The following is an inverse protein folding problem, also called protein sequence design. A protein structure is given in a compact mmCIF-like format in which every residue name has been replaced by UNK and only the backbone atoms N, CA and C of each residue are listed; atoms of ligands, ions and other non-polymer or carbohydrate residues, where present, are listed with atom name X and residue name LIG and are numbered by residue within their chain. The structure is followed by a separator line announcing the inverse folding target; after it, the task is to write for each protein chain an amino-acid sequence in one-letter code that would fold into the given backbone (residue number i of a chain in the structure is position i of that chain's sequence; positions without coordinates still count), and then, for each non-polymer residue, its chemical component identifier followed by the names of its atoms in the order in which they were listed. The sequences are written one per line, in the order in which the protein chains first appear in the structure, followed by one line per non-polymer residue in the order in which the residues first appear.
data_IF_598903628877
#
_entry.id   IF_598903628877
#
_cell.length_a   1.000
_cell.length_b   1.000
_cell.length_c   1.000
_cell.angle_alpha   90.00
_cell.angle_beta   90.00
_cell.angle_gamma   90.00
#
_symmetry.space_group_name_H-M   'P 1'
#
loop_
_entity.id
_entity.type
_entity.pdbx_description
1 polymer ?
#
# COMPACT_ATOMS: atom_id res chain seq x y z
N UNK A 1 3.34 23.11 -4.22
CA UNK A 1 2.77 23.62 -3.30
C UNK A 1 3.59 25.06 -3.16
N UNK A 2 2.98 25.69 -2.11
CA UNK A 2 3.59 26.58 -1.46
C UNK A 2 4.93 26.55 -0.12
N UNK A 3 4.69 25.44 0.60
CA UNK A 3 5.30 25.11 1.32
C UNK A 3 6.83 24.04 0.71
N UNK A 4 8.02 24.94 0.93
CA UNK A 4 9.40 24.15 0.65
C UNK A 4 9.63 22.66 0.82
N UNK A 5 9.12 22.59 1.95
CA UNK A 5 9.48 21.32 2.61
C UNK A 5 8.52 20.07 2.06
N UNK A 6 7.50 20.32 1.21
CA UNK A 6 6.52 19.46 0.43
C UNK A 6 7.12 19.25 -0.94
N UNK A 7 6.70 17.97 -1.52
CA UNK A 7 7.13 18.03 -2.49
C UNK A 7 5.84 18.09 -3.42
N UNK A 8 4.98 17.10 -2.94
CA UNK A 8 3.24 17.20 -3.57
C UNK A 8 1.98 17.66 -2.18
N UNK A 9 1.53 18.47 -2.83
CA UNK A 9 0.15 19.22 -1.92
C UNK A 9 -0.77 17.97 -1.54
N UNK A 10 -1.91 17.96 -0.72
CA UNK A 10 -3.66 17.28 -0.86
C UNK A 10 -4.18 17.71 -1.69
N UNK A 11 -3.59 18.65 -2.40
CA UNK A 11 -5.17 19.16 -3.56
C UNK A 11 -4.99 18.40 -4.81
N UNK A 12 -6.13 18.09 -5.38
CA UNK A 12 -6.78 17.15 -6.63
C UNK A 12 -5.69 17.59 -7.72
N UNK A 13 -4.72 16.86 -8.46
CA UNK A 13 -4.19 17.53 -9.41
C UNK A 13 -5.37 17.00 -11.05
N UNK A 14 -5.32 17.64 -12.07
CA UNK A 14 -5.93 16.79 -13.85
C UNK A 14 -4.56 16.07 -13.59
N UNK A 15 -3.65 16.37 -13.97
CA UNK A 15 -2.56 15.17 -14.39
C UNK A 15 -1.97 14.41 -12.61
N UNK A 16 -1.70 13.37 -13.43
CA UNK A 16 -0.29 12.71 -12.82
C UNK A 16 0.88 13.13 -12.99
N UNK A 17 1.55 13.45 -11.56
CA UNK A 17 3.07 13.82 -11.36
C UNK A 17 4.18 12.82 -10.87
N UNK A 18 5.35 13.05 -11.59
CA UNK A 18 6.29 11.78 -11.11
C UNK A 18 7.49 12.37 -10.22
N UNK A 19 7.89 12.01 -9.92
CA UNK A 19 8.83 12.15 -8.82
C UNK A 19 9.99 10.88 -8.48
N UNK A 20 11.07 10.91 -8.43
CA UNK A 20 12.07 10.43 -7.41
C UNK A 20 12.46 10.64 -6.17
N UNK A 21 12.89 9.97 -4.98
CA UNK A 21 13.00 10.65 -4.07
C UNK A 21 13.81 9.42 -3.23
N UNK A 22 15.29 9.75 -3.13
CA UNK A 22 16.22 9.50 -1.81
C UNK A 22 16.26 9.63 -1.14
N UNK A 23 16.18 8.33 -0.31
CA UNK A 23 15.96 8.57 1.45
C UNK A 23 16.75 7.90 2.25
N UNK A 24 17.40 8.68 3.30
CA UNK A 24 18.22 7.84 4.19
C UNK A 24 17.56 7.40 5.10
N UNK A 25 17.87 5.84 5.62
CA UNK A 25 17.46 5.49 7.03
C UNK A 25 18.53 5.53 7.82
N UNK A 26 18.47 6.34 8.85
CA UNK A 26 19.38 6.28 10.42
C UNK A 26 19.57 4.78 10.72
N UNK A 27 21.15 4.69 11.11
CA UNK A 27 21.93 3.41 11.40
C UNK A 27 21.02 2.92 13.03
N UNK A 28 20.06 3.66 13.23
CA UNK A 28 19.36 3.59 14.83
C UNK A 28 17.99 2.91 14.52
N UNK A 29 17.76 2.51 13.14
CA UNK A 29 16.00 2.44 12.82
C UNK A 29 16.04 0.82 13.48
N UNK A 30 14.76 1.17 14.07
CA UNK A 30 14.43 -0.22 14.61
C UNK A 30 13.01 -0.84 13.89
N UNK A 31 13.06 -1.90 13.43
CA UNK A 31 11.84 -2.89 12.53
C UNK A 31 10.46 -2.63 12.87
N UNK A 32 9.93 -1.56 12.25
CA UNK A 32 8.49 -1.15 11.97
C UNK A 32 8.33 0.61 12.92
N UNK A 33 9.42 1.05 13.40
CA UNK A 33 9.25 2.66 13.72
C UNK A 33 9.70 2.96 12.29
N UNK A 34 9.40 4.25 12.35
CA UNK A 34 9.10 5.55 11.38
C UNK A 34 10.05 6.87 12.33
N UNK A 35 11.19 6.63 12.34
CA UNK A 35 12.01 7.53 12.80
C UNK A 35 11.88 9.28 12.47
N UNK A 36 10.92 10.25 13.02
CA UNK A 36 10.91 11.42 12.34
C UNK A 36 10.93 12.53 12.61
N UNK A 37 11.79 13.76 12.88
CA UNK A 37 11.63 15.15 13.50
C UNK A 37 10.05 15.15 13.71
N UNK A 38 9.70 15.76 14.85
CA UNK A 38 8.49 15.99 15.27
C UNK A 38 8.22 17.65 15.19
N UNK A 39 7.28 18.11 14.80
CA UNK A 39 7.20 19.76 14.60
C UNK A 39 7.62 20.22 13.16
N UNK A 40 8.31 21.01 13.16
CA UNK A 40 8.77 22.55 12.45
C UNK A 40 10.59 21.88 12.58
N UNK A 41 11.22 21.20 13.40
CA UNK A 41 12.81 20.93 13.25
C UNK A 41 13.30 20.62 11.85
N UNK A 42 14.37 20.82 12.27
CA UNK A 42 14.92 20.13 10.68
C UNK A 42 15.51 18.84 11.19
N UNK A 43 15.62 17.71 10.12
CA UNK A 43 15.76 16.62 10.28
C UNK A 43 17.33 15.99 9.84
N UNK A 44 17.47 15.15 10.91
CA UNK A 44 18.96 14.33 11.06
C UNK A 44 18.62 13.11 10.25
N UNK A 45 19.89 13.05 9.66
CA UNK A 45 19.86 11.83 8.88
C UNK A 45 20.56 11.02 9.67
N UNK A 46 21.26 11.06 10.95
CA UNK A 46 21.93 10.04 11.80
C UNK A 46 20.70 9.59 12.69
N UNK A 47 19.70 10.33 13.19
CA UNK A 47 18.38 10.13 14.21
C UNK A 47 17.36 10.00 13.18
N UNK A 48 16.57 10.41 12.01
CA UNK A 48 15.44 10.54 11.53
C UNK A 48 15.70 9.96 9.57
N UNK A 49 14.58 9.59 9.16
CA UNK A 49 14.37 9.16 7.62
C UNK A 49 14.31 10.69 7.26
N UNK A 50 15.09 10.94 6.10
CA UNK A 50 15.66 12.19 5.70
C UNK A 50 14.97 12.01 4.45
N UNK A 51 14.66 12.47 3.43
CA UNK A 51 14.78 12.88 1.85
C UNK A 51 16.19 13.79 1.63
N UNK A 52 16.66 13.19 1.21
CA UNK A 52 18.04 13.68 0.15
C UNK A 52 18.07 14.50 -0.86
N UNK A 53 17.15 13.82 -1.61
CA UNK A 53 17.14 14.03 -3.02
C UNK A 53 15.77 14.27 -3.78
N UNK A 54 15.17 14.72 -4.60
CA UNK A 54 13.87 14.94 -5.33
C UNK A 54 14.20 14.81 -6.74
N UNK A 55 14.08 14.36 -7.28
CA UNK A 55 14.33 14.46 -9.03
C UNK A 55 12.80 14.54 -9.59
N UNK A 56 12.10 15.47 -10.34
CA UNK A 56 10.77 15.54 -11.21
C UNK A 56 10.56 14.89 -12.42
N UNK A 57 9.92 14.25 -13.27
CA UNK A 57 10.22 13.77 -14.53
C UNK A 57 9.09 14.35 -15.19
N UNK A 58 8.95 14.16 -16.63
CA UNK A 58 7.52 14.05 -17.55
C UNK A 58 7.27 12.38 -17.63
N UNK A 59 6.18 11.75 -18.01
CA UNK A 59 5.42 10.55 -17.56
C UNK A 59 6.51 9.55 -18.67
N UNK A 60 6.91 9.97 -19.58
CA UNK A 60 8.03 9.44 -20.79
C UNK A 60 9.33 9.50 -20.05
N UNK A 61 10.02 10.75 -19.48
CA UNK A 61 10.65 10.33 -18.19
C UNK A 61 11.12 9.19 -17.58
N UNK A 62 9.63 9.48 -16.49
CA UNK A 62 9.38 8.09 -15.80
C UNK A 62 9.57 6.91 -15.73
N UNK A 63 8.83 6.85 -17.31
CA UNK A 63 8.75 5.36 -17.20
C UNK A 63 10.24 4.56 -17.75
N UNK A 64 10.92 5.34 -18.59
CA UNK A 64 12.29 4.99 -18.57
C UNK A 64 13.13 5.01 -17.24
N UNK A 65 13.36 5.30 -16.64
CA UNK A 65 13.73 5.92 -15.71
C UNK A 65 13.10 4.60 -14.45
N UNK A 66 11.95 4.35 -14.06
CA UNK A 66 11.28 3.65 -13.34
C UNK A 66 11.64 1.99 -14.26
N UNK A 67 11.89 1.73 -15.83
CA UNK A 67 11.74 0.82 -16.23
C UNK A 67 13.58 0.04 -16.21
N UNK A 68 14.49 1.03 -15.94
CA UNK A 68 15.72 1.04 -15.79
C UNK A 68 16.25 0.30 -14.32
N UNK A 69 15.69 0.97 -13.51
CA UNK A 69 16.10 0.72 -11.79
C UNK A 69 15.23 -0.87 -11.67
N UNK A 70 14.45 -0.85 -12.40
CA UNK A 70 13.29 -2.61 -12.15
C UNK A 70 14.49 -3.10 -12.85
N UNK A 71 14.93 -3.51 -14.11
CA UNK A 71 16.18 -3.83 -14.81
C UNK A 71 17.12 -4.15 -13.58
N UNK A 72 17.37 -3.08 -12.73
CA UNK A 72 18.90 -3.12 -11.85
C UNK A 72 18.34 -4.16 -10.78
N UNK A 73 17.36 -4.40 -10.54
CA UNK A 73 16.63 -4.29 -8.64
C UNK A 73 16.02 -5.91 -8.96
N UNK A 74 16.47 -6.55 -10.31
CA UNK A 74 15.96 -8.11 -10.06
C UNK A 74 14.51 -7.84 -11.41
N UNK A 75 13.98 -7.30 -11.60
CA UNK A 75 12.68 -7.69 -12.54
C UNK A 75 11.68 -7.22 -11.58
N UNK A 76 11.55 -6.72 -10.72
CA UNK A 76 10.35 -6.76 -9.38
C UNK A 76 9.94 -5.22 -9.31
N UNK A 77 8.91 -5.46 -8.99
CA UNK A 77 8.19 -3.79 -8.48
C UNK A 77 7.56 -3.95 -7.41
N UNK A 78 7.59 -3.36 -6.25
CA UNK A 78 6.51 -3.34 -4.86
C UNK A 78 5.68 -1.48 -5.16
N UNK A 79 4.94 -1.87 -5.42
CA UNK A 79 3.52 -0.18 -5.15
C UNK A 79 3.08 -0.23 -3.44
N UNK A 80 3.43 0.53 -3.34
CA UNK A 80 2.42 0.96 -2.27
C UNK A 80 1.89 2.02 -2.28
N UNK A 81 0.59 1.90 -1.88
CA UNK A 81 -0.96 2.81 -2.03
C UNK A 81 -1.24 3.54 -0.26
N UNK A 82 -0.93 4.72 0.01
CA UNK A 82 -1.61 5.12 1.00
C UNK A 82 -2.58 5.50 1.37
N UNK A 83 -2.70 5.21 2.88
CA UNK A 83 -4.52 5.90 3.19
C UNK A 83 -4.70 7.07 3.71
N UNK A 84 -5.87 7.15 4.12
CA UNK A 84 -6.89 8.56 4.41
C UNK A 84 -5.90 9.06 5.80
N UNK A 85 -5.87 10.48 5.39
CA UNK A 85 -5.00 11.27 6.37
C UNK A 85 -3.15 11.43 6.40
N UNK A 86 -3.02 11.22 5.15
CA UNK A 86 -1.56 10.58 5.05
C UNK A 86 -0.90 11.74 3.96
N UNK A 87 0.03 12.42 3.92
CA UNK A 87 0.52 13.26 2.87
C UNK A 87 1.51 12.49 2.05
N UNK A 88 1.85 12.78 0.99
CA UNK A 88 2.92 12.56 0.26
C UNK A 88 4.23 11.92 0.75
N UNK A 89 4.62 12.85 2.36
CA UNK A 89 6.04 12.25 2.69
C UNK A 89 5.85 11.40 3.52
N UNK A 90 4.05 11.35 4.14
CA UNK A 90 3.88 9.85 4.94
C UNK A 90 4.16 8.86 4.23
N UNK A 91 3.76 8.91 3.25
CA UNK A 91 3.62 7.90 1.96
C UNK A 91 5.25 6.92 1.48
N UNK A 92 6.10 8.06 1.33
CA UNK A 92 7.15 7.52 1.16
C UNK A 92 8.39 7.21 2.32
N UNK A 93 8.42 7.58 3.18
CA UNK A 93 8.60 7.65 4.68
C UNK A 93 8.04 5.91 4.84
N UNK A 94 7.08 5.51 4.63
CA UNK A 94 6.24 4.57 4.77
C UNK A 94 6.99 3.06 3.89
N UNK A 95 7.02 3.56 2.79
CA UNK A 95 7.17 2.44 1.61
C UNK A 95 8.99 2.24 1.74
N UNK A 96 10.19 3.52 2.12
CA UNK A 96 11.18 3.59 2.51
C UNK A 96 11.16 2.34 3.61
N UNK A 97 10.39 2.66 4.36
CA UNK A 97 10.85 1.36 5.92
C UNK A 97 10.01 0.12 5.32
N UNK A 98 8.90 -0.07 4.93
CA UNK A 98 8.50 -0.89 4.65
C UNK A 98 9.93 -2.04 3.67
N UNK A 99 10.03 -1.50 2.40
CA UNK A 99 11.23 -1.69 1.89
C UNK A 99 12.43 -2.21 2.55
N UNK A 100 12.89 -1.42 3.12
CA UNK A 100 14.37 -1.59 4.11
C UNK A 100 13.85 -2.89 5.26
N UNK A 101 12.63 -2.77 5.95
CA UNK A 101 12.38 -3.70 6.88
C UNK A 101 12.29 -4.95 6.37
N UNK A 102 11.70 -4.71 5.40
CA UNK A 102 11.76 -6.24 4.44
C UNK A 102 12.69 -6.38 3.47
N UNK A 103 13.90 -6.21 4.07
CA UNK A 103 14.80 -6.28 2.50
C UNK A 103 14.39 -6.41 0.87
N UNK A 104 13.26 -5.41 0.70
CA UNK A 104 13.10 -5.46 -0.17
C UNK A 104 14.03 -5.53 -1.54
N UNK A 105 14.65 -6.33 -2.46
CA UNK A 105 15.47 -6.40 -3.56
C UNK A 105 14.96 -5.68 -5.10
N UNK A 106 13.43 -5.65 -4.98
CA UNK A 106 13.07 -4.64 -6.05
C UNK A 106 12.65 -3.45 -5.95
N UNK A 107 12.28 -2.75 -7.30
CA UNK A 107 11.81 -1.43 -7.18
C UNK A 107 10.75 -0.86 -6.42
N UNK A 108 10.95 0.08 -5.13
CA UNK A 108 9.60 0.26 -4.61
C UNK A 108 9.10 1.32 -5.25
N UNK A 109 8.38 1.68 -5.60
CA UNK A 109 7.20 2.94 -6.14
C UNK A 109 5.71 2.89 -5.25
N UNK A 110 6.03 4.16 -4.69
CA UNK A 110 4.73 5.23 -3.96
C UNK A 110 3.53 5.35 -5.31
N UNK A 111 2.52 5.24 -5.10
CA UNK A 111 1.42 5.51 -5.60
C UNK A 111 0.56 6.70 -4.52
N UNK A 112 0.84 7.63 -4.16
CA UNK A 112 0.39 8.72 -3.87
C UNK A 112 -0.85 9.93 -4.21
N UNK A 113 -1.78 9.73 -3.49
CA UNK A 113 -3.31 10.68 -4.15
C UNK A 113 -3.43 11.42 -2.86
N UNK A 114 -4.24 12.51 -3.24
CA UNK A 114 -5.00 13.64 -2.98
C UNK A 114 -5.56 14.01 -1.75
N UNK A 115 -4.91 12.95 -0.64
CA UNK A 115 -5.62 13.29 0.94
C UNK A 115 -5.28 13.93 1.34
N UNK A 116 -5.99 14.99 1.94
CA UNK A 116 -6.02 16.64 2.70
C UNK A 116 -5.02 15.60 4.00
N UNK A 117 -4.82 15.11 4.38
CA UNK A 117 -3.89 14.98 5.63
C UNK A 117 -4.47 15.30 6.90
N UNK A 118 -5.89 15.06 6.80
CA UNK A 118 -6.42 15.87 7.76
C UNK A 118 -7.66 15.14 8.69
N UNK A 119 -7.46 14.28 10.12
CA UNK A 119 -8.94 13.66 10.64
C UNK A 119 -10.33 14.20 9.86
N UNK A 120 -10.40 15.57 10.33
CA UNK A 120 -11.74 16.07 9.61
C UNK A 120 -11.91 16.04 7.94
N UNK A 121 -11.16 15.48 7.33
CA UNK A 121 -11.08 15.39 5.87
C UNK A 121 -11.72 14.35 4.84
N UNK A 122 -12.54 13.43 5.90
CA UNK A 122 -12.28 12.08 5.34
C UNK A 122 -13.58 12.11 3.96
N UNK A 123 -14.65 12.78 4.23
CA UNK A 123 -15.40 13.13 3.07
C UNK A 123 -14.72 13.78 1.64
N UNK A 124 -13.58 14.69 1.87
CA UNK A 124 -12.96 15.30 0.97
C UNK A 124 -11.89 13.56 0.52
N UNK A 125 -11.25 13.23 1.05
CA UNK A 125 -10.10 11.71 0.94
C UNK A 125 -10.98 11.00 0.22
N UNK A 126 -12.55 10.51 0.59
CA UNK A 126 -12.71 9.53 -0.08
C UNK A 126 -13.32 9.86 -1.19
N UNK A 127 -13.52 11.40 -1.59
CA UNK A 127 -13.83 11.98 -3.20
C UNK A 127 -12.37 11.36 -4.13
N UNK A 128 -11.56 12.39 -3.07
CA UNK A 128 -10.22 11.98 -3.74
C UNK A 128 -9.55 10.87 -4.09
N UNK A 129 -9.99 9.69 -3.29
CA UNK A 129 -9.34 8.39 -3.32
C UNK A 129 -10.31 7.52 -4.94
N UNK A 130 -11.49 7.98 -4.96
CA UNK A 130 -12.13 7.77 -6.29
C UNK A 130 -11.63 8.45 -7.24
N UNK A 131 -11.24 9.76 -7.37
CA UNK A 131 -11.00 10.40 -8.75
C UNK A 131 -9.55 9.88 -9.04
N UNK A 132 -8.62 8.89 -8.05
CA UNK A 132 -7.09 8.12 -7.91
C UNK A 132 -7.29 7.03 -9.07
N UNK A 133 -8.15 6.63 -8.80
CA UNK A 133 -8.38 4.99 -9.47
C UNK A 133 -7.68 5.10 -11.25
N UNK A 134 -8.36 6.02 -11.32
CA UNK A 134 -7.71 6.30 -13.14
C UNK A 134 -6.00 5.96 -12.99
N UNK A 135 -5.48 6.95 -12.37
CA UNK A 135 -4.16 7.07 -12.28
C UNK A 135 -3.60 5.77 -11.61
N UNK A 136 -3.84 5.40 -10.79
CA UNK A 136 -3.31 3.89 -10.30
C UNK A 136 -2.93 3.00 -11.48
N UNK A 137 -4.51 2.94 -11.97
CA UNK A 137 -5.07 2.29 -13.04
C UNK A 137 -3.54 2.12 -14.20
N UNK A 138 -2.93 3.14 -15.01
CA UNK A 138 -2.34 3.97 -15.59
C UNK A 138 -0.82 3.69 -15.04
N UNK A 139 -1.04 3.87 -13.75
CA UNK A 139 0.66 3.37 -13.40
C UNK A 139 0.86 2.48 -13.50
N UNK A 140 0.34 1.24 -12.76
CA UNK A 140 -0.09 -0.36 -13.03
C UNK A 140 0.56 -0.72 -14.29
N UNK A 141 -0.56 -0.23 -15.46
CA UNK A 141 -0.17 -0.12 -17.09
C UNK A 141 1.12 0.18 -17.18
N UNK A 142 1.80 1.18 -17.08
CA UNK A 142 3.08 1.41 -17.03
C UNK A 142 3.96 0.50 -16.49
N UNK A 143 4.20 0.20 -15.70
CA UNK A 143 4.98 -0.61 -14.59
C UNK A 143 4.92 -2.18 -15.50
N UNK A 144 3.75 -2.61 -16.00
CA UNK A 144 3.49 -4.01 -16.91
C UNK A 144 4.32 -3.42 -18.14
N UNK A 145 4.23 -2.69 -18.95
CA UNK A 145 5.06 -2.38 -20.04
C UNK A 145 6.57 -2.36 -19.67
N UNK A 146 7.13 -2.26 -18.26
CA UNK A 146 8.81 -2.61 -18.24
C UNK A 146 8.85 -4.22 -18.34
N UNK A 147 10.18 -4.42 -17.96
CA UNK A 147 10.57 -5.42 -17.77
C UNK A 147 10.17 -6.51 -16.41
N UNK A 148 9.47 -5.62 -15.80
CA UNK A 148 8.78 -6.53 -14.46
C UNK A 148 8.00 -7.18 -14.68
N UNK A 149 8.76 -8.90 -14.05
CA UNK A 149 8.27 -9.56 -14.45
C UNK A 149 6.74 -10.63 -12.76
N UNK A 150 7.19 -9.40 -11.83
CA UNK A 150 6.20 -9.17 -10.75
C UNK A 150 5.76 -7.66 -10.19
N UNK A 151 4.49 -7.44 -10.60
CA UNK A 151 4.47 -6.06 -9.90
C UNK A 151 3.64 -6.53 -8.33
N UNK A 152 3.74 -6.26 -7.43
CA UNK A 152 3.40 -6.55 -6.10
C UNK A 152 2.91 -5.11 -5.31
N UNK A 153 1.65 -5.33 -4.42
CA UNK A 153 1.04 -4.41 -3.92
C UNK A 153 0.72 -4.42 -2.79
N UNK A 154 1.10 -2.93 -2.12
CA UNK A 154 0.49 -3.32 -0.74
C UNK A 154 0.11 -2.02 -0.51
N UNK A 155 -1.55 -2.10 0.28
CA UNK A 155 -1.92 -1.03 0.45
C UNK A 155 -2.99 -0.74 1.40
N UNK A 156 -2.82 0.33 2.04
CA UNK A 156 -3.70 0.43 3.29
C UNK A 156 -4.33 1.69 4.02
N UNK A 157 -5.44 1.20 4.66
CA UNK A 157 -6.70 1.83 4.52
C UNK A 157 -7.31 2.48 3.72
N UNK A 158 -7.67 3.55 3.19
CA UNK A 158 -8.71 3.78 2.27
C UNK A 158 -7.23 3.64 0.89
N UNK A 159 -6.26 3.41 1.26
CA UNK A 159 -5.46 3.11 -0.56
C UNK A 159 -5.88 1.81 -1.03
N UNK A 160 -6.61 0.88 -0.13
CA UNK A 160 -7.22 -0.45 -0.30
C UNK A 160 -8.63 -0.28 -1.56
N UNK A 161 -9.01 0.78 -1.22
CA UNK A 161 -10.64 0.95 -2.28
C UNK A 161 -9.97 1.20 -3.27
N UNK A 162 -8.93 2.62 -3.33
CA UNK A 162 -8.08 3.45 -5.14
C UNK A 162 -7.80 1.67 -5.23
N UNK A 163 -6.78 0.89 -4.70
CA UNK A 163 -6.16 -0.29 -5.25
C UNK A 163 -7.48 -1.41 -5.79
N UNK A 164 -8.38 -1.74 -4.75
CA UNK A 164 -9.66 -2.89 -5.76
C UNK A 164 -10.19 -1.85 -7.08
N UNK A 165 -10.58 -0.24 -6.87
CA UNK A 165 -11.39 -0.24 -7.90
C UNK A 165 -9.94 -0.22 -9.32
N UNK A 166 -8.68 0.34 -8.82
CA UNK A 166 -8.31 0.00 -10.68
C UNK A 166 -7.63 -1.69 -10.71
N UNK A 167 -7.93 -2.22 -9.44
CA UNK A 167 -7.79 -3.76 -10.56
C UNK A 167 -9.46 -4.33 -10.91
N UNK A 168 -10.19 -4.00 -10.49
CA UNK A 168 -11.93 -3.76 -11.34
C UNK A 168 -11.41 -3.47 -12.32
N UNK A 169 -11.40 -2.19 -12.63
CA UNK A 169 -11.23 -1.36 -13.69
C UNK A 169 -10.17 -2.20 -14.92
N UNK A 170 -9.01 -2.80 -14.43
CA UNK A 170 -8.08 -3.64 -14.99
C UNK A 170 -9.04 -5.03 -15.74
N UNK A 171 -9.68 -5.43 -14.89
CA UNK A 171 -10.41 -6.99 -15.03
C UNK A 171 -11.67 -6.06 -16.00
N UNK A 172 -12.29 -4.93 -15.62
CA UNK A 172 -13.14 -4.42 -16.56
C UNK A 172 -13.06 -4.46 -18.61
N UNK A 173 -11.57 -3.97 -18.10
CA UNK A 173 -10.69 -3.85 -20.00
C UNK A 173 -10.12 -5.34 -20.24
N UNK A 174 -10.78 -6.27 -19.59
CA UNK A 174 -9.76 -7.31 -20.05
C UNK A 174 -8.24 -8.09 -19.35
N UNK A 175 -7.87 -6.95 -18.69
CA UNK A 175 -5.92 -7.02 -18.33
C UNK A 175 -5.99 -7.12 -16.82
N UNK A 176 -7.17 -8.21 -16.27
CA UNK A 176 -7.12 -8.15 -14.95
C UNK A 176 -5.42 -8.43 -13.83
N UNK A 177 -4.45 -8.96 -14.69
CA UNK A 177 -3.91 -9.87 -14.43
C UNK A 177 -2.22 -8.83 -14.54
N UNK A 178 -2.83 -7.83 -15.35
CA UNK A 178 -1.41 -7.02 -16.03
C UNK A 178 -0.71 -7.95 -16.72
N UNK A 179 -1.06 -8.32 -17.43
CA UNK A 179 -0.82 -9.53 -18.73
C UNK A 179 0.15 -10.36 -18.03
N UNK A 180 -0.40 -11.04 -16.59
CA UNK A 180 0.42 -11.84 -15.53
C UNK A 180 1.05 -11.69 -14.82
N UNK A 181 1.34 -10.28 -14.93
CA UNK A 181 2.66 -9.63 -14.15
C UNK A 181 1.97 -9.05 -12.49
N UNK A 182 1.03 -9.42 -12.27
CA UNK A 182 0.22 -9.03 -10.96
C UNK A 182 0.73 -10.30 -9.96
N UNK A 183 1.90 -9.68 -9.04
CA UNK A 183 2.04 -10.35 -7.97
C UNK A 183 1.15 -10.37 -6.73
N UNK A 184 1.83 -10.05 -5.73
CA UNK A 184 1.14 -10.63 -4.41
C UNK A 184 0.43 -9.23 -4.45
N UNK A 185 -0.45 -9.22 -3.88
CA UNK A 185 -2.01 -8.03 -2.88
C UNK A 185 -2.08 -8.01 -1.86
N UNK A 186 -1.75 -7.47 -0.89
CA UNK A 186 -1.78 -7.02 0.57
C UNK A 186 -2.42 -5.87 0.92
N UNK A 187 -4.09 -5.93 1.17
CA UNK A 187 -4.52 -5.07 1.35
C UNK A 187 -5.02 -4.61 3.04
N UNK A 188 -3.89 -3.73 3.98
CA UNK A 188 -3.85 -3.79 5.05
C UNK A 188 -5.07 -2.93 5.85
N UNK A 189 -5.33 -3.48 6.35
CA UNK A 189 -7.07 -2.62 7.08
C UNK A 189 -7.82 -1.90 6.35
N UNK A 190 -8.40 -2.50 5.50
CA UNK A 190 -9.44 -2.33 4.31
C UNK A 190 -10.14 -0.96 4.35
N UNK A 191 -10.32 -0.15 4.60
CA UNK A 191 -11.49 1.22 4.71
C UNK A 191 -12.54 0.83 3.59
N UNK A 192 -12.84 0.09 3.26
CA UNK A 192 -13.88 -0.59 2.23
C UNK A 192 -15.18 -1.04 2.76
N UNK A 193 -16.22 -0.90 2.62
CA UNK A 193 -17.64 -1.52 3.03
C UNK A 193 -17.57 -2.92 2.10
N UNK A 194 -18.46 -3.91 3.03
CA UNK A 194 -18.26 -5.08 2.73
C UNK A 194 -18.81 -5.70 1.29
N UNK A 195 -20.16 -5.37 1.21
CA UNK A 195 -20.71 -5.60 0.42
C UNK A 195 -20.48 -4.95 -1.06
N UNK A 196 -19.35 -3.65 -1.19
CA UNK A 196 -18.91 -2.85 -2.30
C UNK A 196 -17.82 -3.77 -2.54
N UNK A 197 -16.82 -4.37 -1.09
CA UNK A 197 -15.57 -4.93 -1.58
C UNK A 197 -16.12 -6.70 -2.34
N UNK A 198 -17.22 -6.89 -1.72
CA UNK A 198 -17.98 -8.34 -2.24
C UNK A 198 -18.12 -8.42 -3.95
N UNK A 199 -19.15 -7.06 -4.31
CA UNK A 199 -19.48 -6.35 -5.38
C UNK A 199 -17.69 -6.35 -6.32
N UNK A 200 -17.19 -5.29 -5.98
CA UNK A 200 -15.48 -5.24 -6.73
C UNK A 200 -14.99 -6.48 -7.11
N UNK A 201 -14.82 -7.86 -5.98
CA UNK A 201 -14.54 -9.22 -6.53
C UNK A 201 -14.98 -9.70 -7.18
N UNK A 202 -16.92 -9.93 -7.46
CA UNK A 202 -17.50 -10.50 -8.29
C UNK A 202 -17.06 -9.74 -9.70
N UNK A 203 -16.98 -8.60 -9.88
CA UNK A 203 -16.49 -7.76 -11.22
C UNK A 203 -14.83 -8.29 -11.72
N UNK A 204 -14.45 -8.54 -10.30
CA UNK A 204 -12.89 -8.87 -10.92
C UNK A 204 -12.72 -10.01 -11.20
N UNK A 205 -12.77 -11.05 -10.08
CA UNK A 205 -13.20 -12.69 -10.55
C UNK A 205 -12.66 -12.90 -9.11
N UNK A 206 -12.12 -14.47 -9.43
CA UNK A 206 -11.38 -14.85 -8.48
C UNK A 206 -9.96 -14.53 -9.00
N UNK A 207 -9.11 -14.25 -7.96
CA UNK A 207 -7.32 -13.78 -8.27
C UNK A 207 -6.42 -15.44 -8.40
N UNK A 208 -5.58 -15.24 -9.23
CA UNK A 208 -4.86 -16.53 -9.62
C UNK A 208 -4.00 -16.59 -8.38
N UNK A 209 -3.77 -15.50 -7.47
CA UNK A 209 -2.86 -15.48 -6.80
C UNK A 209 -3.72 -15.23 -5.25
N UNK A 210 -4.23 -15.85 -4.19
CA UNK A 210 -4.91 -15.11 -3.05
C UNK A 210 -4.69 -13.74 -3.17
N UNK A 211 -5.53 -13.05 -2.66
CA UNK A 211 -5.65 -11.25 -2.10
C UNK A 211 -5.44 -11.68 -0.69
N UNK A 212 -4.43 -11.14 0.31
CA UNK A 212 -3.95 -11.09 1.23
C UNK A 212 -4.71 -10.08 2.03
N UNK A 213 -6.01 -9.94 2.95
CA UNK A 213 -6.60 -9.28 4.00
C UNK A 213 -6.03 -9.75 4.57
N UNK A 214 -5.32 -8.52 5.51
CA UNK A 214 -5.08 -7.79 6.95
C UNK A 214 -6.01 -7.20 7.87
N UNK A 215 -6.67 -7.60 8.90
CA UNK A 215 -7.57 -7.47 9.54
C UNK A 215 -7.56 -6.41 10.68
N UNK A 216 -8.42 -5.73 11.33
CA UNK A 216 -7.74 -5.22 12.98
C UNK A 216 -9.03 -4.55 13.12
N UNK A 217 -9.92 -5.26 14.14
CA UNK A 217 -11.31 -5.07 14.77
C UNK A 217 -11.09 -4.18 15.95
N UNK A 218 -9.60 -3.71 16.13
CA UNK A 218 -9.64 -3.14 17.49
C UNK A 218 -9.38 -1.40 16.81
N UNK A 219 -9.44 -1.19 15.31
CA UNK A 219 -9.10 -0.22 14.82
C UNK A 219 -9.74 0.94 14.63
N UNK A 220 -9.07 1.97 15.30
CA UNK A 220 -9.89 2.96 15.82
C UNK A 220 -10.56 3.99 14.68
N UNK A 221 -9.67 4.01 13.79
CA UNK A 221 -9.91 4.61 12.30
C UNK A 221 -10.98 3.91 11.61
N UNK A 222 -11.00 2.73 11.49
CA UNK A 222 -12.05 2.26 11.02
C UNK A 222 -13.50 2.33 11.56
N UNK A 223 -13.40 2.58 13.18
CA UNK A 223 -14.46 2.88 13.60
C UNK A 223 -14.94 4.48 13.58
N UNK A 224 -14.11 5.09 13.15
CA UNK A 224 -14.57 6.60 12.68
C UNK A 224 -15.47 6.95 10.97
N UNK A 225 -14.28 5.86 10.21
CA UNK A 225 -14.95 5.81 8.98
C UNK A 225 -16.63 4.99 8.84
N UNK A 226 -16.97 4.37 9.68
CA UNK A 226 -18.11 3.56 9.78
C UNK A 226 -18.87 4.06 10.23
N UNK A 227 -18.66 5.40 11.31
CA UNK A 227 -19.97 6.16 11.97
C UNK A 227 -20.17 7.27 11.13
N UNK A 228 -19.23 7.15 10.13
CA UNK A 228 -19.44 8.82 8.87
C UNK A 228 -20.39 7.98 7.79
N UNK A 229 -19.46 6.28 7.34
CA UNK A 229 -20.48 6.09 6.48
C UNK A 229 -21.95 5.44 6.62
N UNK A 230 -22.60 5.82 7.71
CA UNK A 230 -23.44 5.11 8.03
C UNK A 230 -24.03 3.54 8.73
N UNK A 231 -22.77 3.15 9.61
CA UNK A 231 -22.60 1.98 10.42
C UNK A 231 -22.70 0.85 9.88
N UNK A 232 -21.99 0.73 8.53
CA UNK A 232 -22.10 -0.48 7.78
C UNK A 232 -20.52 -1.09 8.08
N UNK A 233 -20.44 -2.43 8.19
CA UNK A 233 -19.16 -3.43 8.27
C UNK A 233 -18.27 -2.57 7.13
N UNK A 234 -17.27 -2.33 7.65
CA UNK A 234 -15.96 -2.52 6.63
C UNK A 234 -15.10 -3.56 6.46
N UNK A 235 -14.20 -3.81 5.94
CA UNK A 235 -13.04 -5.11 5.30
C UNK A 235 -12.68 -5.49 6.51
N UNK A 236 -12.10 -4.20 6.86
CA UNK A 236 -10.81 -4.31 8.09
C UNK A 236 -11.60 -4.49 9.28
N UNK A 237 -12.92 -4.69 9.42
CA UNK A 237 -13.73 -4.85 11.03
C UNK A 237 -14.62 -6.07 10.60
N UNK A 238 -14.47 -6.90 9.54
CA UNK A 238 -15.45 -7.82 9.26
C UNK A 238 -14.97 -9.13 9.93
N UNK A 239 -15.94 -9.84 10.85
CA UNK A 239 -15.26 -10.96 11.32
C UNK A 239 -16.01 -12.40 10.83
N UNK A 240 -16.52 -12.01 9.97
CA UNK A 240 -16.95 -13.62 8.62
C UNK A 240 -15.42 -13.74 7.98
N UNK A 241 -14.42 -14.38 8.34
CA UNK A 241 -13.53 -14.43 7.49
C UNK A 241 -13.88 -15.40 6.38
N UNK A 242 -14.60 -16.36 6.55
CA UNK A 242 -14.97 -17.67 5.64
C UNK A 242 -15.85 -16.53 4.37
N UNK A 243 -17.09 -16.22 4.68
CA UNK A 243 -17.65 -15.59 3.63
C UNK A 243 -16.88 -14.08 3.12
N UNK A 244 -15.74 -13.76 3.16
CA UNK A 244 -14.44 -13.26 2.38
C UNK A 244 -13.95 -13.81 1.77
N UNK A 245 -13.21 -15.37 1.83
CA UNK A 245 -12.80 -16.56 1.59
C UNK A 245 -13.29 -17.10 0.29
N UNK A 246 -14.32 -16.88 0.11
CA UNK A 246 -15.05 -17.30 -1.11
C UNK A 246 -15.11 -16.72 -2.23
N UNK A 247 -14.07 -15.29 -1.92
CA UNK A 247 -14.36 -14.44 -3.07
C UNK A 247 -12.73 -14.93 -3.90
N UNK A 248 -11.67 -15.95 -2.97
CA UNK A 248 -10.63 -15.91 -3.45
C UNK A 248 -9.73 -15.03 -2.99
N UNK A 249 -9.75 -14.27 -1.57
CA UNK A 249 -8.70 -14.31 -0.67
C UNK A 249 -8.07 -15.29 0.65
N UNK A 250 -7.06 -14.64 1.16
CA UNK A 250 -6.84 -15.06 2.20
C UNK A 250 -6.65 -13.87 3.22
N UNK A 251 -7.41 -14.20 4.76
CA UNK A 251 -8.03 -13.57 5.49
C UNK A 251 -6.92 -13.65 6.60
N UNK A 252 -6.27 -12.28 7.22
CA UNK A 252 -5.96 -12.89 8.25
C UNK A 252 -6.01 -12.41 9.57
N UNK A 253 -6.62 -12.26 10.70
CA UNK A 253 -6.98 -11.30 11.29
C UNK A 253 -5.61 -10.98 12.24
N UNK A 254 -5.44 -9.42 12.38
CA UNK A 254 -4.34 -9.24 13.59
C UNK A 254 -4.77 -8.64 14.69
N UNK A 255 -6.35 -8.78 14.98
CA UNK A 255 -7.27 -8.36 16.23
C UNK A 255 -6.26 -8.19 17.44
N UNK A 256 -5.68 -9.48 17.78
CA UNK A 256 -4.65 -9.78 18.88
C UNK A 256 -3.35 -9.58 18.99
N UNK A 257 -3.22 -9.49 17.73
CA UNK A 257 -1.22 -8.67 17.48
C UNK A 257 -1.44 -7.46 18.32
N UNK A 258 -0.36 -6.66 19.04
CA UNK A 258 0.10 -6.00 19.56
C UNK A 258 1.03 -4.72 18.60
N UNK A 259 0.19 -3.73 17.91
CA UNK A 259 1.19 -2.52 17.51
C UNK A 259 1.52 -1.58 18.58
N UNK A 260 2.55 -0.80 18.07
CA UNK A 260 3.27 -0.03 18.29
C UNK A 260 2.63 1.74 18.20
N UNK A 261 1.43 1.51 17.58
CA UNK A 261 0.53 2.81 17.43
C UNK A 261 -0.16 3.18 17.92
N UNK A 262 -0.75 4.61 18.18
CA UNK A 262 -1.98 4.98 19.33
C UNK A 262 -3.34 4.20 19.22
N UNK A 263 -3.66 4.13 17.74
CA UNK A 263 -4.64 4.26 16.78
C UNK A 263 -4.42 2.13 16.79
N UNK A 264 -3.82 1.44 16.67
CA UNK A 264 -3.70 0.19 16.54
C UNK A 264 -4.15 -0.04 14.89
N UNK A 265 -3.64 1.23 13.65
CA UNK A 265 -3.97 1.24 12.69
C UNK A 265 -3.03 1.02 11.35
N UNK A 266 -1.86 0.52 12.09
CA UNK A 266 -0.22 0.51 11.31
C UNK A 266 0.11 -0.84 11.44
N UNK A 267 -0.82 -1.66 12.05
CA UNK A 267 0.09 -2.84 12.63
C UNK A 267 0.40 -4.54 11.89
N UNK A 268 0.21 -3.74 10.17
CA UNK A 268 1.02 -4.31 9.10
C UNK A 268 2.41 -3.91 8.66
N UNK A 269 2.83 -2.51 9.40
CA UNK A 269 4.33 -2.51 9.22
C UNK A 269 5.02 -1.98 10.42
N UNK A 270 4.32 -2.17 11.37
CA UNK A 270 4.98 -2.06 12.96
C UNK A 270 5.14 -3.20 13.34
N UNK A 271 4.51 -4.12 13.02
CA UNK A 271 5.03 -5.71 14.10
C UNK A 271 5.51 -6.32 13.21
N UNK A 272 7.21 -6.60 13.49
CA UNK A 272 8.14 -7.09 13.46
C UNK A 272 8.11 -8.16 12.54
N UNK A 273 7.18 -9.71 13.17
CA UNK A 273 7.00 -10.45 12.57
C UNK A 273 6.16 -10.81 11.15
N UNK A 274 5.23 -9.72 11.61
CA UNK A 274 4.13 -9.37 10.06
C UNK A 274 5.52 -9.06 8.73
N UNK A 275 6.29 -7.92 8.90
CA UNK A 275 7.24 -7.16 8.44
C UNK A 275 8.50 -8.19 7.90
N UNK A 276 8.80 -9.27 8.95
CA UNK A 276 9.15 -10.18 8.39
C UNK A 276 8.84 -11.38 7.71
N UNK A 277 7.65 -11.87 7.64
CA UNK A 277 6.84 -12.29 6.94
C UNK A 277 6.46 -11.99 5.32
N UNK A 278 5.94 -10.79 5.59
CA UNK A 278 5.95 -10.10 4.28
C UNK A 278 7.15 -10.21 3.61
N UNK A 279 8.07 -9.57 4.11
CA UNK A 279 9.33 -9.86 3.32
C UNK A 279 9.79 -11.22 3.04
N UNK A 280 9.77 -12.16 3.82
CA UNK A 280 9.72 -13.50 3.13
C UNK A 280 8.49 -13.95 1.83
N UNK A 281 7.52 -13.00 1.64
CA UNK A 281 6.67 -13.38 0.60
C UNK A 281 7.42 -12.61 -0.28
N UNK A 282 7.87 -11.58 -0.20
CA UNK A 282 7.93 -10.43 -1.45
C UNK A 282 9.12 -10.92 -2.32
N UNK A 283 10.05 -12.09 -1.69
CA UNK A 283 11.33 -12.61 -1.90
C UNK A 283 11.41 -13.52 -2.19
N UNK A 284 10.77 -14.76 -1.85
CA UNK A 284 10.20 -16.30 -2.21
C UNK A 284 9.76 -16.24 -3.94
N UNK A 285 9.58 -15.84 -4.60
CA UNK A 285 9.15 -16.02 -6.20
C UNK A 285 10.41 -16.15 -6.94
N UNK A 286 11.68 -16.77 -6.63
CA UNK A 286 12.83 -16.89 -6.79
C UNK A 286 12.82 -18.24 -7.07
N UNK A 287 11.72 -19.58 -7.39
CA UNK A 287 10.94 -20.56 -7.75
C UNK A 287 10.77 -21.82 -7.12
N UNK A 288 10.56 -21.49 -5.78
CA UNK A 288 10.42 -22.75 -4.97
C UNK A 288 8.40 -22.58 -4.65
N UNK A 289 7.99 -24.01 -4.60
CA UNK A 289 6.74 -24.22 -4.11
C UNK A 289 6.26 -23.98 -2.65
N UNK A 290 6.86 -22.83 -1.84
CA UNK A 290 6.40 -22.41 -0.63
C UNK A 290 5.60 -21.46 -0.37
N UNK A 291 4.65 -21.34 -1.49
CA UNK A 291 4.00 -20.59 -1.35
C UNK A 291 2.47 -20.18 -0.82
N UNK A 292 2.61 -21.46 -0.45
CA UNK A 292 1.30 -21.96 0.65
C UNK A 292 2.02 -21.83 2.19
N UNK A 293 3.03 -22.14 2.32
CA UNK A 293 3.23 -22.20 3.92
C UNK A 293 3.53 -21.11 4.07
N UNK A 294 4.03 -19.21 3.48
CA UNK A 294 4.20 -18.32 4.10
C UNK A 294 2.63 -17.62 3.87
N UNK A 295 1.93 -18.09 3.32
CA UNK A 295 0.66 -17.68 3.67
C UNK A 295 -0.52 -18.17 4.38
N UNK A 296 0.14 -19.96 4.95
CA UNK A 296 -0.44 -20.23 6.02
C UNK A 296 0.37 -19.98 7.59
N UNK A 297 1.90 -19.50 7.21
CA UNK A 297 2.22 -18.91 8.43
C UNK A 297 1.69 -17.59 9.07
N UNK A 298 1.36 -16.59 7.99
CA UNK A 298 0.89 -15.15 8.21
C UNK A 298 -0.52 -15.41 8.81
N UNK A 299 -1.04 -16.58 8.36
CA UNK A 299 -2.55 -16.69 8.66
C UNK A 299 -2.80 -17.24 9.90
N UNK A 300 -1.64 -18.32 10.21
CA UNK A 300 -1.29 -18.68 11.74
C UNK A 300 -0.88 -17.49 13.09
N UNK A 301 -0.60 -16.49 12.39
CA UNK A 301 -0.29 -15.03 13.70
C UNK A 301 -1.59 -14.45 14.10
N UNK A 302 -3.14 -14.85 13.25
CA UNK A 302 -3.67 -14.31 14.04
C UNK A 302 -4.94 -14.98 14.18
N UNK A 303 -4.49 -16.42 14.76
CA UNK A 303 -5.35 -17.70 15.75
C UNK A 303 -4.63 -17.11 17.07
#
# INVERSE_FOLDING_TARGET
TKDPRQVFDGDRSPTTSFASVEVTVPKIHQVGAIERVRGSANSNPAKDFTATEVEFYGAPQFAKAVSADIAMRGDRALVFVHGFNNGFDDGIYRLTQIAHDTKYSGTPVLFSWASSGKTTGYIYDKESANAARDDLEETLRMLARTKAKSIDIIAHSMGTWVTMEALRQLAITGDRDLSGKLGYVILASPDIDVDVFKSQMRRYGKPNKPFILLLSDDDRALRLSGLIAGSRPRVGDYKDAADLADYGVSVVDLSSVKGSDRFNHTKFADNPELVKMIGQRLREDDGFASDREVTDRISLLGQ
#
